data_IF_912245456692
#
_entry.id   IF_912245456692
#
_cell.length_a   1.000
_cell.length_b   1.000
_cell.length_c   1.000
_cell.angle_alpha   90.00
_cell.angle_beta   90.00
_cell.angle_gamma   90.00
#
_symmetry.space_group_name_H-M   'P 1'
#
loop_
_entity.id
_entity.type
_entity.pdbx_description
1 polymer ?
#
# COMPACT_ATOMS: atom_id res chain seq x y z
N UNK A 1 -5.89 10.79 -10.53
CA UNK A 1 -6.39 9.61 -9.92
C UNK A 1 -5.99 8.26 -10.75
N UNK A 2 -6.67 8.42 -12.19
CA UNK A 2 -6.30 7.86 -13.51
C UNK A 2 -4.83 7.27 -13.75
N UNK A 3 -3.41 8.09 -13.35
CA UNK A 3 -2.34 7.97 -13.77
C UNK A 3 -2.11 6.71 -12.56
N UNK A 4 -2.36 7.11 -11.40
CA UNK A 4 -2.12 6.05 -10.24
C UNK A 4 -2.63 4.87 -10.74
N UNK A 5 -3.88 4.60 -11.21
CA UNK A 5 -4.31 3.52 -11.80
C UNK A 5 -3.73 2.48 -12.91
N UNK A 6 -3.39 3.72 -13.89
CA UNK A 6 -2.63 3.21 -15.14
C UNK A 6 -1.37 2.18 -14.58
N UNK A 7 -0.33 3.44 -13.61
CA UNK A 7 1.18 2.37 -13.50
C UNK A 7 0.97 1.64 -12.27
N UNK A 8 -0.34 1.63 -11.65
CA UNK A 8 -0.10 -0.11 -10.43
C UNK A 8 -0.61 -1.11 -11.64
N UNK A 9 -1.23 -0.58 -12.51
CA UNK A 9 -1.31 -2.25 -13.66
C UNK A 9 -0.64 -2.24 -14.18
N UNK A 10 0.02 -1.57 -15.12
CA UNK A 10 1.59 -1.63 -15.44
C UNK A 10 2.35 -2.14 -15.24
N UNK A 11 2.42 -1.59 -13.28
CA UNK A 11 4.03 -2.33 -12.72
C UNK A 11 3.48 -3.64 -12.06
N UNK A 12 2.16 -4.12 -11.98
CA UNK A 12 1.70 -5.29 -11.38
C UNK A 12 1.99 -5.96 -13.02
N UNK A 13 2.33 -6.15 -13.98
CA UNK A 13 3.01 -6.78 -14.99
C UNK A 13 3.94 -6.88 -15.15
N UNK A 14 4.98 -6.23 -14.75
CA UNK A 14 5.97 -5.94 -14.54
C UNK A 14 6.71 -7.06 -13.49
N UNK A 15 5.44 -7.54 -12.87
CA UNK A 15 5.97 -8.11 -11.55
C UNK A 15 6.04 -9.55 -11.87
N UNK A 16 7.24 -10.30 -12.97
CA UNK A 16 7.19 -11.49 -13.24
C UNK A 16 8.60 -12.41 -13.13
N UNK A 17 8.34 -13.35 -12.75
CA UNK A 17 9.97 -14.40 -13.06
C UNK A 17 11.13 -13.54 -14.37
N UNK A 18 12.53 -13.23 -13.32
CA UNK A 18 13.38 -13.18 -14.43
C UNK A 18 13.57 -11.59 -14.52
N UNK A 19 12.14 -10.53 -13.78
CA UNK A 19 12.36 -9.27 -14.64
C UNK A 19 12.69 -7.94 -13.27
N UNK A 20 13.10 -7.12 -13.06
CA UNK A 20 14.17 -6.16 -12.77
C UNK A 20 12.96 -5.77 -11.54
N UNK A 21 13.54 -5.23 -10.46
CA UNK A 21 12.62 -4.11 -9.83
C UNK A 21 12.89 -2.77 -10.45
N UNK A 22 14.07 -2.17 -11.32
CA UNK A 22 14.06 -1.36 -11.86
C UNK A 22 12.86 -1.26 -13.33
N UNK A 23 12.69 -2.06 -13.58
CA UNK A 23 11.33 -2.59 -15.02
C UNK A 23 10.15 -1.71 -14.13
N UNK A 24 9.92 -2.51 -12.96
CA UNK A 24 8.91 -1.56 -12.27
C UNK A 24 8.85 -0.01 -11.80
N UNK A 25 9.89 0.44 -11.86
CA UNK A 25 10.42 2.19 -10.62
C UNK A 25 10.27 2.47 -12.74
N UNK A 26 10.87 2.09 -13.41
CA UNK A 26 10.39 2.99 -14.61
C UNK A 26 9.75 2.89 -14.96
N UNK A 27 8.67 1.17 -15.25
CA UNK A 27 7.33 1.88 -15.63
C UNK A 27 6.10 2.80 -15.03
N UNK A 28 6.52 2.49 -13.83
CA UNK A 28 5.73 3.88 -12.52
C UNK A 28 5.91 5.06 -13.06
N UNK A 29 7.44 5.28 -13.20
CA UNK A 29 7.53 6.69 -13.21
C UNK A 29 7.52 7.71 -14.76
N UNK A 30 7.65 6.67 -15.92
CA UNK A 30 7.21 6.98 -17.25
C UNK A 30 5.52 7.60 -17.24
N UNK A 31 4.86 6.52 -16.45
CA UNK A 31 3.68 6.75 -16.51
C UNK A 31 2.82 8.60 -15.67
N UNK A 32 4.16 8.63 -14.30
CA UNK A 32 3.77 9.79 -13.94
C UNK A 32 4.30 10.96 -14.44
N UNK A 33 5.16 10.99 -15.69
CA UNK A 33 5.28 12.07 -16.22
C UNK A 33 4.75 12.09 -17.03
N UNK A 34 3.78 11.20 -18.15
CA UNK A 34 3.27 11.45 -19.08
C UNK A 34 2.01 12.35 -18.43
N UNK A 35 1.73 12.22 -17.18
CA UNK A 35 0.09 12.49 -16.63
C UNK A 35 0.57 13.68 -15.93
N UNK A 36 1.86 14.01 -16.19
CA UNK A 36 2.80 15.41 -15.34
C UNK A 36 2.66 15.56 -14.07
N UNK A 37 2.70 14.42 -13.07
CA UNK A 37 2.55 13.58 -11.48
C UNK A 37 3.61 13.24 -11.85
N UNK A 38 3.87 13.27 -9.84
CA UNK A 38 4.91 12.61 -9.11
C UNK A 38 4.91 11.66 -8.61
N UNK A 39 5.87 10.46 -8.43
CA UNK A 39 5.74 9.26 -7.53
C UNK A 39 6.36 9.96 -5.78
N UNK A 40 5.24 9.44 -4.79
CA UNK A 40 5.51 9.74 -3.80
C UNK A 40 6.61 8.85 -3.21
N UNK A 41 7.61 9.52 -1.87
CA UNK A 41 8.66 9.05 -1.65
C UNK A 41 7.97 7.59 -0.55
N UNK A 42 6.45 7.45 -0.41
CA UNK A 42 6.44 6.84 0.28
C UNK A 42 5.61 5.40 -0.57
N UNK A 43 5.75 5.64 -1.99
CA UNK A 43 5.49 4.79 -2.50
C UNK A 43 6.24 3.44 -2.40
N UNK A 44 6.04 2.33 -2.08
CA UNK A 44 7.11 0.96 -2.21
C UNK A 44 6.43 0.16 -2.85
N UNK A 45 7.40 -0.90 -3.41
CA UNK A 45 7.12 -2.03 -3.62
C UNK A 45 7.81 -3.64 -3.02
N UNK A 46 6.95 -4.11 -1.41
CA UNK A 46 7.26 -4.84 -0.73
C UNK A 46 7.25 -6.25 -0.58
N UNK A 47 8.42 -7.10 -0.85
CA UNK A 47 8.20 -8.59 -0.42
C UNK A 47 7.29 -8.93 0.80
N UNK A 48 6.27 -10.02 0.93
CA UNK A 48 5.05 -10.62 1.72
C UNK A 48 5.97 -11.76 2.12
N UNK A 49 5.88 -12.21 2.94
CA UNK A 49 6.28 -13.83 3.85
C UNK A 49 5.52 -13.70 4.90
N UNK A 50 5.29 -15.16 5.10
CA UNK A 50 4.38 -15.66 6.52
C UNK A 50 4.75 -14.97 7.65
N UNK A 51 3.93 -13.96 7.65
CA UNK A 51 4.08 -12.98 9.46
C UNK A 51 5.09 -12.71 8.98
N UNK A 52 5.62 -12.29 7.41
CA UNK A 52 6.53 -10.50 7.50
C UNK A 52 5.76 -9.72 6.09
N UNK A 53 5.43 -8.51 6.96
CA UNK A 53 4.64 -7.49 6.03
C UNK A 53 5.50 -6.76 4.92
N UNK A 54 6.91 -6.54 5.66
CA UNK A 54 7.93 -6.14 4.31
C UNK A 54 9.08 -7.14 4.50
N UNK A 55 9.19 -7.80 3.82
CA UNK A 55 10.34 -8.78 3.34
C UNK A 55 11.86 -8.23 2.93
N UNK A 56 12.94 -9.13 2.40
CA UNK A 56 14.31 -8.64 2.33
C UNK A 56 14.17 -7.89 0.53
N UNK A 57 13.96 -8.29 -0.12
CA UNK A 57 13.07 -7.25 -1.56
C UNK A 57 12.27 -6.51 -1.27
N UNK A 58 12.20 -5.15 -0.54
CA UNK A 58 11.81 -4.05 -0.52
C UNK A 58 12.11 -3.20 -1.17
N UNK A 59 11.56 -2.52 -1.83
CA UNK A 59 12.25 -0.95 -2.78
C UNK A 59 11.25 -0.11 -3.00
N UNK A 60 11.91 1.45 -2.96
CA UNK A 60 11.05 2.02 -2.94
C UNK A 60 10.99 2.85 -4.76
N UNK A 61 9.05 2.98 -5.27
CA UNK A 61 8.87 3.19 -6.21
C UNK A 61 9.78 5.04 -7.13
N UNK A 62 9.61 5.52 -5.89
CA UNK A 62 10.45 6.49 -6.24
C UNK A 62 12.01 6.56 -7.01
N UNK A 63 12.40 6.93 -8.25
CA UNK A 63 13.45 6.77 -8.36
C UNK A 63 14.39 7.95 -7.79
N UNK A 64 15.55 7.39 -6.35
CA UNK A 64 16.15 8.54 -6.40
C UNK A 64 17.42 8.95 -6.49
N UNK A 65 17.84 10.45 -6.25
CA UNK A 65 18.69 10.82 -6.77
C UNK A 65 19.93 10.32 -6.33
N UNK A 66 20.27 9.78 -5.44
CA UNK A 66 21.45 9.55 -4.42
C UNK A 66 21.15 8.33 -3.55
N UNK A 67 21.92 7.67 -3.23
CA UNK A 67 22.11 5.99 -2.84
C UNK A 67 22.32 4.84 -3.77
N UNK A 68 22.11 3.61 -2.95
CA UNK A 68 22.00 2.51 -3.62
C UNK A 68 20.97 2.21 -4.57
N UNK A 69 20.58 2.11 -5.36
CA UNK A 69 19.06 1.42 -5.70
C UNK A 69 19.67 0.15 -5.53
N UNK A 70 18.68 -0.64 -4.67
CA UNK A 70 18.44 -1.92 -4.91
C UNK A 70 17.80 -2.48 -5.76
N UNK A 71 18.78 -3.14 -6.46
CA UNK A 71 18.52 -4.28 -7.65
C UNK A 71 18.08 -5.38 -7.44
N UNK A 72 16.80 -5.60 -7.30
CA UNK A 72 15.83 -7.21 -7.02
C UNK A 72 15.57 -7.73 -8.40
N UNK A 73 15.89 -9.15 -8.33
CA UNK A 73 15.45 -10.30 -9.49
C UNK A 73 13.67 -10.84 -8.73
N UNK A 74 12.78 -11.12 -9.64
CA UNK A 74 11.70 -11.55 -9.35
C UNK A 74 11.75 -12.99 -9.42
N UNK A 75 11.44 -13.70 -8.46
CA UNK A 75 11.26 -15.44 -8.85
C UNK A 75 10.27 -16.02 -8.53
N UNK A 76 9.53 -16.97 -9.39
CA UNK A 76 8.61 -17.64 -9.07
C UNK A 76 8.24 -17.90 -7.46
N UNK A 77 7.19 -18.10 -6.95
CA UNK A 77 6.40 -18.65 -5.65
C UNK A 77 6.82 -17.50 -4.74
N UNK A 78 7.53 -16.03 -5.18
CA UNK A 78 7.47 -15.07 -4.40
C UNK A 78 5.50 -14.08 -4.26
N UNK A 79 5.88 -13.67 -3.21
CA UNK A 79 4.38 -12.39 -3.35
C UNK A 79 5.24 -10.93 -3.06
N UNK A 80 4.49 -9.90 -3.44
CA UNK A 80 4.66 -8.70 -3.35
C UNK A 80 3.43 -8.00 -3.02
N UNK A 81 3.59 -6.71 -2.32
CA UNK A 81 3.18 -5.90 -2.05
C UNK A 81 2.87 -4.72 -2.57
N UNK A 82 2.32 -4.19 -4.15
CA UNK A 82 2.30 -3.34 -4.79
C UNK A 82 1.63 -1.99 -4.32
N UNK A 83 2.65 -0.75 -3.52
CA UNK A 83 1.80 0.30 -3.41
C UNK A 83 2.70 1.59 -4.03
N UNK A 84 1.52 1.53 -5.40
CA UNK A 84 1.80 3.34 -5.85
C UNK A 84 0.89 4.40 -5.22
N UNK A 85 1.89 5.24 -5.07
CA UNK A 85 1.18 6.67 -4.64
C UNK A 85 1.78 7.67 -5.58
N UNK A 86 0.66 8.55 -6.08
CA UNK A 86 1.05 9.38 -7.23
C UNK A 86 0.40 11.17 -6.63
N UNK A 87 0.74 11.76 -6.95
CA UNK A 87 0.86 12.94 -6.33
C UNK A 87 0.97 14.04 -7.21
N UNK A 88 -0.06 15.31 -7.59
CA UNK A 88 0.38 16.30 -8.60
C UNK A 88 1.36 16.94 -7.75
N UNK A 89 1.61 16.89 -7.07
CA UNK A 89 2.94 18.02 -6.73
C UNK A 89 4.25 17.57 -6.68
N UNK A 90 4.78 17.97 -5.66
CA UNK A 90 6.61 17.48 -5.57
C UNK A 90 6.79 15.98 -5.60
N UNK A 91 5.51 14.98 -4.98
CA UNK A 91 5.60 13.60 -4.30
C UNK A 91 6.69 13.34 -3.15
N UNK A 92 7.06 15.02 -2.00
CA UNK A 92 7.75 15.26 -1.55
C UNK A 92 6.65 14.99 -0.17
N UNK A 93 5.85 14.45 0.83
CA UNK A 93 4.99 14.49 2.24
C UNK A 93 5.43 15.19 3.08
N UNK A 94 5.08 15.60 3.88
CA UNK A 94 5.16 16.61 5.14
C UNK A 94 4.64 15.49 6.24
N UNK A 95 5.39 15.05 7.70
CA UNK A 95 4.24 14.81 8.42
C UNK A 95 3.39 15.43 8.99
N UNK A 96 2.14 15.36 8.73
CA UNK A 96 0.79 15.48 9.65
C UNK A 96 1.57 16.00 10.95
N UNK A 97 0.41 17.04 11.44
CA UNK A 97 0.16 17.87 12.99
C UNK A 97 -0.51 16.45 13.81
N UNK A 98 -1.52 15.41 12.68
CA UNK A 98 -2.43 14.30 13.52
C UNK A 98 -1.85 13.32 14.04
N UNK A 99 -1.78 13.08 15.17
CA UNK A 99 -0.49 12.07 15.84
C UNK A 99 -1.17 10.47 15.04
N UNK A 100 -0.50 10.00 15.30
CA UNK A 100 -0.48 8.11 14.38
C UNK A 100 -1.61 7.82 15.28
N UNK A 101 -2.85 6.76 14.96
CA UNK A 101 -3.74 5.79 15.22
C UNK A 101 -3.71 4.44 15.30
N UNK A 102 -2.41 4.43 14.03
CA UNK A 102 -1.71 2.55 13.48
C UNK A 102 -0.75 2.33 14.31
N UNK A 103 -0.42 1.16 14.65
CA UNK A 103 0.82 0.80 15.24
C UNK A 103 0.94 -0.65 14.64
N UNK A 104 2.00 -0.84 14.37
CA UNK A 104 3.10 -2.57 14.53
C UNK A 104 3.83 -2.92 15.45
N UNK A 105 4.08 -3.97 15.54
CA UNK A 105 4.96 -4.65 16.37
C UNK A 105 6.00 -4.72 15.92
N UNK A 106 7.47 -4.37 16.62
CA UNK A 106 8.55 -4.97 15.98
C UNK A 106 8.92 -5.79 16.24
N UNK A 107 8.89 -7.25 15.82
CA UNK A 107 9.76 -8.96 16.74
C UNK A 107 10.93 -8.40 16.65
N UNK A 108 11.82 -7.78 15.81
CA UNK A 108 13.44 -8.09 15.88
C UNK A 108 13.41 -6.75 17.10
N UNK A 109 12.66 -6.11 17.77
CA UNK A 109 13.11 -5.23 18.86
C UNK A 109 12.68 -6.02 20.45
N UNK A 110 13.66 -6.23 21.38
CA UNK A 110 13.67 -6.73 22.71
C UNK A 110 13.84 -5.69 23.69
N UNK A 111 12.84 -4.75 24.69
CA UNK A 111 13.64 -3.88 25.36
C UNK A 111 12.89 -4.44 26.79
N UNK A 112 13.45 -4.00 27.84
CA UNK A 112 13.08 -4.83 28.91
C UNK A 112 12.11 -2.94 29.73
N UNK A 113 10.64 -2.69 29.67
CA UNK A 113 10.15 -1.91 29.79
C UNK A 113 9.93 -1.64 30.90
N UNK A 114 10.20 -0.53 31.47
CA UNK A 114 10.84 0.29 32.74
C UNK A 114 9.37 0.74 33.73
N UNK A 115 8.38 1.40 33.07
CA UNK A 115 7.00 1.36 33.67
C UNK A 115 5.93 0.22 33.44
N UNK A 116 4.80 0.14 34.27
CA UNK A 116 4.21 -1.08 34.99
C UNK A 116 2.89 -0.88 33.93
N UNK A 117 2.78 0.57 33.38
CA UNK A 117 1.56 0.65 32.38
C UNK A 117 1.74 0.24 30.98
N UNK A 118 3.35 0.62 30.54
CA UNK A 118 4.08 0.40 29.77
C UNK A 118 3.75 -1.78 29.47
N UNK A 119 4.40 -1.88 30.48
CA UNK A 119 4.49 -3.73 30.12
C UNK A 119 3.10 -4.45 30.35
N UNK A 120 2.10 -3.70 31.06
CA UNK A 120 0.70 -4.12 30.65
C UNK A 120 0.33 -4.09 29.53
N UNK A 121 0.20 -2.82 29.11
CA UNK A 121 0.34 -2.72 27.41
C UNK A 121 0.92 -3.50 26.13
N UNK A 122 1.95 -3.37 26.59
CA UNK A 122 2.66 -4.60 25.78
C UNK A 122 2.48 -6.14 25.57
N UNK A 123 2.01 -6.28 26.83
CA UNK A 123 1.36 -7.43 27.22
C UNK A 123 -0.06 -8.03 26.38
N UNK A 124 -1.03 -6.88 26.74
CA UNK A 124 -2.21 -7.03 25.91
C UNK A 124 -1.97 -6.96 24.50
N UNK A 125 -1.09 -6.29 23.48
CA UNK A 125 -0.79 -5.73 22.16
C UNK A 125 -0.34 -7.24 22.19
N UNK A 126 1.04 -8.11 22.86
CA UNK A 126 1.26 -9.28 22.12
C UNK A 126 0.47 -10.79 22.45
N UNK A 127 -0.59 -10.74 23.40
CA UNK A 127 -1.91 -11.53 23.11
C UNK A 127 -3.17 -11.48 22.45
N UNK A 128 -3.50 -10.25 21.90
CA UNK A 128 -4.89 -9.57 21.48
C UNK A 128 -4.55 -9.61 19.75
N UNK A 129 -2.79 -8.77 19.53
CA UNK A 129 -2.44 -8.46 18.25
C UNK A 129 -1.59 -9.31 17.31
N UNK A 130 -1.45 -9.55 16.47
CA UNK A 130 -0.43 -10.71 15.63
C UNK A 130 0.84 -9.40 15.35
N UNK A 131 1.71 -9.73 14.35
CA UNK A 131 2.71 -8.86 13.67
C UNK A 131 2.23 -7.90 13.32
N UNK A 132 1.12 -7.97 12.77
CA UNK A 132 0.33 -6.82 11.92
C UNK A 132 0.25 -5.62 12.45
N UNK A 133 -0.05 -4.63 11.16
CA UNK A 133 -0.38 -3.47 12.19
C UNK A 133 -2.04 -3.09 12.28
N UNK A 134 -2.74 -3.16 13.72
CA UNK A 134 -3.76 -2.74 14.27
C UNK A 134 -4.11 -1.77 14.66
N UNK A 135 -5.48 -1.26 14.75
CA UNK A 135 -5.95 0.04 14.94
C UNK A 135 -5.48 0.65 16.67
N UNK A 136 -5.33 1.34 17.28
CA UNK A 136 -5.23 2.11 18.27
C UNK A 136 -6.27 1.74 19.58
N UNK A 137 -6.93 1.80 18.85
CA UNK A 137 -8.92 1.80 19.44
C UNK A 137 -9.10 0.25 19.69
N UNK A 138 -8.24 -0.58 19.21
CA UNK A 138 -8.56 -1.64 18.63
C UNK A 138 -8.46 -2.43 20.39
N UNK A 139 -7.21 -1.84 20.58
CA UNK A 139 -6.31 -2.64 21.43
C UNK A 139 -5.94 -1.11 22.87
N UNK A 140 -5.92 -0.38 22.67
CA UNK A 140 -5.53 0.33 23.79
C UNK A 140 -6.30 1.77 24.71
N UNK A 141 -6.65 1.50 25.49
CA UNK A 141 -7.42 1.85 26.25
C UNK A 141 -6.58 3.55 26.93
N UNK A 142 -7.27 4.46 27.04
CA UNK A 142 -7.03 5.96 27.70
C UNK A 142 -6.00 5.51 28.90
N UNK A 143 -6.50 4.31 29.79
CA UNK A 143 -5.32 4.39 30.79
C UNK A 143 -3.94 3.18 30.29
N UNK A 144 -4.44 2.85 29.47
CA UNK A 144 -2.64 2.52 28.83
C UNK A 144 -1.61 3.76 27.92
N UNK A 145 -2.70 4.32 27.88
CA UNK A 145 -1.91 5.51 26.73
C UNK A 145 -0.41 6.14 26.98
N UNK A 146 -0.68 5.98 28.33
CA UNK A 146 1.08 6.44 29.12
C UNK A 146 2.21 5.24 29.00
N UNK A 147 1.73 4.41 28.70
CA UNK A 147 2.64 3.52 28.53
C UNK A 147 3.02 3.38 26.87
N UNK A 148 2.15 3.83 26.07
CA UNK A 148 2.43 4.41 24.22
C UNK A 148 3.75 4.85 24.48
N UNK A 149 4.04 5.92 24.86
CA UNK A 149 5.51 7.03 24.45
C UNK A 149 6.93 5.85 25.18
N UNK A 150 6.23 4.91 25.89
CA UNK A 150 7.69 3.94 26.35
C UNK A 150 8.12 3.24 25.34
N UNK A 151 6.85 2.24 24.69
CA UNK A 151 6.76 1.08 23.96
C UNK A 151 7.52 1.90 22.25
N UNK A 152 6.93 3.43 22.04
CA UNK A 152 7.20 3.73 20.73
C UNK A 152 8.39 4.59 21.04
N UNK A 153 9.28 4.82 21.97
CA UNK A 153 10.76 5.57 21.96
C UNK A 153 11.74 4.41 22.10
N UNK A 154 10.86 2.85 22.49
CA UNK A 154 12.03 2.36 22.09
C UNK A 154 12.31 1.08 21.29
N UNK A 155 11.39 1.62 20.02
CA UNK A 155 10.97 1.02 18.84
C UNK A 155 10.20 -0.50 19.03
N UNK A 156 9.53 -0.78 19.84
CA UNK A 156 8.42 -2.13 20.54
C UNK A 156 7.76 -1.82 19.42
N UNK A 157 6.92 -0.76 19.27
CA UNK A 157 5.52 -0.25 18.82
C UNK A 157 6.20 0.56 17.57
N UNK A 158 6.31 0.57 16.78
CA UNK A 158 6.03 1.28 15.55
C UNK A 158 4.63 2.21 14.68
N UNK A 159 5.07 3.36 15.16
CA UNK A 159 4.13 4.51 14.31
C UNK A 159 3.96 4.27 13.43
N UNK A 160 2.46 4.04 12.68
CA UNK A 160 2.24 4.61 10.95
C UNK A 160 2.02 6.24 11.02
N UNK A 161 3.04 7.11 11.14
CA UNK A 161 2.54 8.40 11.11
C UNK A 161 1.62 8.83 9.70
N UNK A 162 1.26 9.61 9.85
CA UNK A 162 -0.08 10.37 9.07
C UNK A 162 1.43 11.36 8.38
N UNK A 163 1.22 11.50 7.07
CA UNK A 163 1.80 12.13 6.28
C UNK A 163 0.78 12.81 4.85
N UNK A 164 1.02 14.07 4.70
CA UNK A 164 0.04 14.85 3.51
C UNK A 164 1.25 15.57 2.71
N UNK A 165 0.79 15.89 1.44
CA UNK A 165 1.16 17.10 0.23
C UNK A 165 0.77 18.41 0.62
N UNK A 166 1.90 19.37 0.03
CA UNK A 166 1.22 20.84 0.18
C UNK A 166 -0.25 20.99 0.14
N UNK A 167 -0.83 21.93 0.54
CA UNK A 167 -2.09 22.47 0.44
C UNK A 167 -2.56 22.08 -0.73
N UNK A 168 -4.08 22.10 -1.86
CA UNK A 168 -3.81 22.19 -2.66
C UNK A 168 -3.54 20.71 -3.62
N UNK A 169 -2.39 20.19 -3.47
CA UNK A 169 -2.39 19.01 -4.02
C UNK A 169 -3.24 17.80 -4.36
N UNK A 170 -3.47 16.85 -5.07
CA UNK A 170 -4.09 15.34 -4.70
C UNK A 170 -3.09 14.14 -4.91
N UNK A 171 -3.36 13.51 -4.01
CA UNK A 171 -2.50 12.23 -3.97
C UNK A 171 -3.51 11.53 -4.22
N UNK A 172 -2.79 10.08 -5.08
CA UNK A 172 -3.63 8.73 -5.22
C UNK A 172 -2.85 7.77 -5.31
N UNK A 173 -3.51 6.74 -4.74
CA UNK A 173 -3.13 5.51 -4.03
C UNK A 173 -3.81 4.26 -4.43
N UNK A 174 -3.12 3.46 -5.20
CA UNK A 174 -3.41 1.80 -5.91
C UNK A 174 -2.68 1.03 -4.97
N UNK A 175 -2.81 0.26 -4.03
CA UNK A 175 -2.38 -0.69 -3.19
C UNK A 175 -2.67 -2.20 -3.56
N UNK A 176 -2.10 -3.26 -4.33
CA UNK A 176 -2.82 -4.66 -4.37
C UNK A 176 -1.80 -5.26 -4.30
N UNK A 177 -1.89 -7.10 -4.17
CA UNK A 177 -0.76 -8.13 -3.48
C UNK A 177 -1.04 -8.76 -5.19
N UNK A 178 0.34 -9.49 -5.59
CA UNK A 178 0.66 -9.69 -6.91
C UNK A 178 1.51 -10.93 -6.28
N UNK A 179 1.09 -11.93 -7.00
CA UNK A 179 2.15 -13.36 -7.12
C UNK A 179 2.79 -13.77 -8.00
N UNK A 180 4.00 -13.51 -7.78
CA UNK A 180 4.62 -14.33 -9.28
C UNK A 180 4.58 -15.83 -9.75
N UNK A 181 3.40 -15.88 -10.02
CA UNK A 181 3.61 -17.10 -10.59
C UNK A 181 4.66 -17.49 -11.74
N UNK A 182 4.96 -18.71 -12.18
CA UNK A 182 6.05 -19.45 -13.24
C UNK A 182 5.26 -19.34 -14.20
N UNK A 183 4.23 -18.77 -14.71
CA UNK A 183 3.65 -18.49 -15.80
C UNK A 183 3.45 -16.76 -15.92
N UNK A 184 3.68 -15.97 -14.69
CA UNK A 184 3.28 -14.85 -15.05
C UNK A 184 2.89 -13.74 -13.98
N UNK A 185 2.39 -12.82 -13.86
CA UNK A 185 2.33 -12.23 -12.65
C UNK A 185 0.63 -12.23 -12.29
N UNK A 186 -0.15 -12.94 -10.95
CA UNK A 186 -1.01 -13.28 -10.87
C UNK A 186 -1.34 -12.62 -9.75
N UNK A 187 -2.81 -11.71 -9.93
CA UNK A 187 -3.34 -10.27 -9.01
C UNK A 187 -3.81 -11.49 -8.21
N UNK A 188 -4.01 -11.32 -6.78
CA UNK A 188 -4.45 -12.24 -5.83
C UNK A 188 -5.80 -11.12 -4.98
N UNK A 189 -5.90 -9.46 -5.09
CA UNK A 189 -6.21 -8.65 -4.31
C UNK A 189 -7.71 -8.50 -6.00
N UNK A 190 -8.90 -8.36 -5.56
CA UNK A 190 -10.24 -7.58 -6.15
C UNK A 190 -9.59 -6.42 -6.97
N UNK A 191 -10.14 -6.97 -8.93
CA UNK A 191 -9.95 -5.63 -9.29
C UNK A 191 -10.67 -4.36 -9.04
N UNK A 192 -9.96 -3.36 -9.02
CA UNK A 192 -10.67 -1.85 -8.51
C UNK A 192 -11.17 -1.76 -10.26
N UNK A 193 -12.44 -1.01 -9.97
CA UNK A 193 -12.82 -0.55 -11.35
C UNK A 193 -12.48 0.48 -11.68
N UNK A 194 -11.99 0.56 -13.06
CA UNK A 194 -11.42 1.99 -13.79
C UNK A 194 -11.98 3.05 -13.48
N UNK A 195 -10.94 4.06 -13.18
CA UNK A 195 -11.88 5.11 -13.15
C UNK A 195 -12.34 5.84 -14.17
N UNK A 196 -11.54 5.63 -15.46
CA UNK A 196 -12.14 5.68 -16.90
C UNK A 196 -13.57 5.24 -17.51
N UNK A 197 -14.27 5.77 -18.04
CA UNK A 197 -14.74 5.46 -19.45
C UNK A 197 -14.48 5.35 -20.41
N UNK A 198 -12.74 5.56 -20.88
CA UNK A 198 -12.46 6.26 -22.17
C UNK A 198 -11.28 5.99 -22.10
N UNK A 199 -10.19 5.53 -22.85
CA UNK A 199 -8.97 5.08 -22.69
C UNK A 199 -8.20 5.88 -23.71
N UNK A 200 -9.33 6.65 -24.43
CA UNK A 200 -8.64 7.58 -25.83
C UNK A 200 -7.45 8.71 -25.24
N UNK A 201 -7.35 8.91 -24.11
CA UNK A 201 -6.35 10.10 -23.55
C UNK A 201 -4.57 9.09 -23.57
N UNK A 202 -5.18 7.91 -24.01
CA UNK A 202 -3.58 7.11 -23.73
C UNK A 202 -3.20 6.90 -25.24
N UNK A 203 -2.36 7.42 -25.78
CA UNK A 203 -1.38 7.51 -27.28
C UNK A 203 -1.65 6.09 -27.40
N UNK A 204 -1.77 5.10 -28.73
CA UNK A 204 -1.85 3.75 -28.72
C UNK A 204 -0.52 3.27 -29.20
N UNK A 205 0.22 4.73 -29.71
CA UNK A 205 1.91 4.24 -30.11
C UNK A 205 2.69 4.02 -28.59
N UNK A 206 1.81 4.53 -28.00
CA UNK A 206 3.21 4.67 -26.28
C UNK A 206 3.60 3.27 -25.70
N UNK A 207 4.67 2.91 -25.15
CA UNK A 207 5.15 2.14 -24.35
C UNK A 207 4.14 2.05 -23.20
N UNK A 208 3.14 2.49 -22.95
CA UNK A 208 2.22 2.24 -22.03
C UNK A 208 1.21 1.28 -22.80
N UNK A 209 0.30 1.44 -23.57
CA UNK A 209 -0.25 0.69 -24.27
C UNK A 209 0.37 -0.59 -24.37
N UNK A 210 1.89 -0.72 -24.84
CA UNK A 210 2.02 -2.07 -24.79
C UNK A 210 2.18 -2.85 -23.92
N UNK A 211 2.66 -1.73 -22.52
CA UNK A 211 2.53 -2.93 -21.62
C UNK A 211 1.36 -3.30 -20.93
N UNK A 212 0.18 -2.54 -20.76
CA UNK A 212 -1.18 -2.78 -21.09
C UNK A 212 -1.49 -4.19 -21.64
N UNK A 213 -1.24 -4.29 -22.50
CA UNK A 213 -1.67 -5.05 -23.42
C UNK A 213 -1.57 -7.10 -22.60
N UNK A 214 -0.19 -6.69 -22.11
CA UNK A 214 0.32 -8.25 -21.69
C UNK A 214 -1.05 -8.17 -20.70
N UNK A 215 -1.66 -9.58 -20.44
CA UNK A 215 -2.82 -10.08 -19.90
C UNK A 215 -2.02 -10.20 -18.10
N UNK A 216 -2.85 -9.74 -17.39
CA UNK A 216 -2.83 -10.31 -16.01
C UNK A 216 -3.28 -11.11 -15.80
N UNK A 217 -3.62 -12.15 -15.01
CA UNK A 217 -3.93 -13.00 -14.98
C UNK A 217 -4.37 -12.65 -13.54
N UNK A 218 -5.98 -12.84 -12.86
CA UNK A 218 -6.41 -12.75 -11.79
C UNK A 218 -6.42 -14.83 -11.43
N UNK A 219 -6.19 -14.39 -10.09
CA UNK A 219 -7.09 -15.60 -9.09
C UNK A 219 -8.48 -15.72 -9.13
N UNK A 220 -9.08 -16.41 -9.79
CA UNK A 220 -10.72 -16.86 -9.04
C UNK A 220 -10.79 -16.33 -7.96
N UNK A 221 -11.75 -15.69 -7.09
CA UNK A 221 -12.20 -15.24 -5.71
C UNK A 221 -12.86 -16.71 -5.43
N UNK A 222 -12.36 -17.25 -4.33
CA UNK A 222 -13.03 -18.50 -3.31
C UNK A 222 -14.21 -17.91 -2.62
N UNK A 223 -15.59 -18.34 -3.39
CA UNK A 223 -16.40 -18.12 -2.50
C UNK A 223 -16.34 -18.29 -1.00
N UNK A 224 -16.26 -17.35 -0.46
CA UNK A 224 -16.69 -18.12 0.88
C UNK A 224 -17.75 -18.86 1.33
N UNK A 225 -17.93 -20.14 2.20
CA UNK A 225 -18.59 -21.36 2.32
C UNK A 225 -20.17 -19.73 2.80
N UNK A 226 -21.26 -19.77 2.08
CA UNK A 226 -22.20 -18.85 2.19
C UNK A 226 -22.82 -19.33 3.79
N UNK A 227 -22.69 -18.09 4.05
CA UNK A 227 -23.43 -18.01 5.79
C UNK A 227 -24.84 -18.00 5.82
N UNK A 228 -25.65 -18.75 6.05
CA UNK A 228 -26.97 -17.98 5.64
C UNK A 228 -27.45 -17.13 6.22
N UNK A 229 -26.90 -16.71 7.09
CA UNK A 229 -26.91 -15.44 8.44
C UNK A 229 -26.48 -14.33 7.70
N UNK A 230 -25.94 -14.29 6.62
CA UNK A 230 -24.73 -13.19 6.01
C UNK A 230 -25.99 -12.60 4.64
N UNK A 231 -25.95 -13.53 4.15
CA UNK A 231 -27.25 -13.78 2.81
C UNK A 231 -28.20 -12.56 3.26
N UNK A 232 -29.10 -12.80 4.22
CA UNK A 232 -30.30 -11.72 5.09
C UNK A 232 -29.93 -10.49 4.77
N UNK A 233 -28.05 -10.06 5.23
CA UNK A 233 -27.77 -8.85 5.21
C UNK A 233 -27.63 -7.96 3.90
N UNK A 234 -28.59 -7.30 3.20
CA UNK A 234 -28.22 -6.28 2.42
C UNK A 234 -27.17 -4.89 2.33
N UNK A 235 -25.97 -5.46 1.43
CA UNK A 235 -25.10 -4.34 1.97
C UNK A 235 -25.59 -3.32 1.75
N UNK A 236 -24.88 -1.97 2.99
CA UNK A 236 -25.49 -0.52 2.98
C UNK A 236 -25.28 -0.24 0.84
N UNK A 237 -26.56 0.25 0.92
CA UNK A 237 -26.29 1.00 -0.32
C UNK A 237 -25.87 2.24 -0.56
N UNK A 238 -24.37 2.43 -1.45
CA UNK A 238 -23.70 3.66 -1.11
C UNK A 238 -24.79 4.38 -1.82
N UNK A 239 -25.09 5.73 -0.75
CA UNK A 239 -25.57 6.70 -1.26
C UNK A 239 -24.76 7.91 -1.98
N UNK A 240 -25.44 7.29 -3.89
CA UNK A 240 -24.96 8.73 -4.36
C UNK A 240 -25.49 9.39 -4.70
N UNK A 241 -25.54 10.99 -3.37
CA UNK A 241 -26.05 11.94 -3.33
C UNK A 241 -25.10 12.85 -4.88
N UNK A 242 -26.10 12.47 -5.96
CA UNK A 242 -25.82 13.71 -6.72
C UNK A 242 -26.09 15.06 -5.87
N UNK A 243 -25.37 15.95 -5.46
CA UNK A 243 -25.55 17.17 -4.92
C UNK A 243 -24.11 18.28 -5.68
N UNK A 244 -24.38 18.22 -6.45
CA UNK A 244 -23.31 19.48 -7.07
C UNK A 244 -23.59 20.71 -6.36
N UNK A 245 -22.82 21.00 -5.28
CA UNK A 245 -22.96 22.54 -4.27
C UNK A 245 -22.02 23.03 -5.20
N UNK A 246 -22.84 24.25 -6.15
CA UNK A 246 -22.70 24.94 -6.98
C UNK A 246 -21.79 26.41 -5.58
N UNK A 247 -20.50 26.68 -5.56
CA UNK A 247 -20.32 27.67 -4.52
C UNK A 247 -20.40 29.39 -5.82
N UNK A 248 -21.40 29.93 -4.91
CA UNK A 248 -21.35 31.28 -5.28
C UNK A 248 -20.15 32.29 -4.62
#
# INVERSE_FOLDING_TARGET
MVAAYLASEIAARQIAPGKSSKDVINAINNVAKEFGCQVAEHSFTSQLDQFVFSGKKTFCNKVKTEGPMFDHEFNAGETYSLDVILSTGTGISKTSEYAPTIYSRNVNRSYRLKLKSSRLLFGKVCSAQSIFPFLMRETIDERDKMGLSECVKNELLIPYSVSSDRNGEFVAQFKMTVFVHHSGPLRLTAPVPSPLPDLSFIPETSDIASKLSVNLNQMPFCELPKNAAISSISPPQLLVSDTVMQID
#
